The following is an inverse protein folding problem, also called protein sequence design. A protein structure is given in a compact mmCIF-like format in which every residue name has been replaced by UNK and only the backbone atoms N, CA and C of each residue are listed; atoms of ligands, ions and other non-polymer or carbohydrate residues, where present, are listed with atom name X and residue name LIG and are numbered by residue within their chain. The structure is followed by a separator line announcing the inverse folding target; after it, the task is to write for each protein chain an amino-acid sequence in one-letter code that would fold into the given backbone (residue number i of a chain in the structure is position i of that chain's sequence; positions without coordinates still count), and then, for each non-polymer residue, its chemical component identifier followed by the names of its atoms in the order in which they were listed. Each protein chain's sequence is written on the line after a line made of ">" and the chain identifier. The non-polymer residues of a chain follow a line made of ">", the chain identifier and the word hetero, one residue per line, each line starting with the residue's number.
data_IF_063306239028
#
_entry.id   IF_063306239028
#
_cell.length_a   1.000
_cell.length_b   1.000
_cell.length_c   1.000
_cell.angle_alpha   90.00
_cell.angle_beta   90.00
_cell.angle_gamma   90.00
#
_symmetry.space_group_name_H-M   'P 1'
#
loop_
_entity.id
_entity.type
_entity.pdbx_description
1 polymer ?
#
# COMPACT_ATOMS: atom_id res chain seq x y z
N UNK A 1 31.96 61.94 -17.71
CA UNK A 1 31.13 62.64 -17.14
C UNK A 1 30.24 60.96 -16.72
N UNK A 2 30.49 60.29 -16.08
CA UNK A 2 29.99 59.12 -15.48
C UNK A 2 29.25 60.17 -14.09
N UNK A 3 28.12 60.51 -13.68
CA UNK A 3 27.58 60.86 -12.67
C UNK A 3 26.73 59.23 -12.19
N UNK A 4 27.71 58.99 -10.88
CA UNK A 4 27.10 58.48 -10.26
C UNK A 4 25.68 58.19 -9.62
N UNK A 5 24.79 57.83 -10.51
CA UNK A 5 23.56 57.30 -9.99
C UNK A 5 23.08 57.17 -8.45
N UNK A 6 24.04 56.45 -7.83
CA UNK A 6 24.35 55.80 -6.02
C UNK A 6 23.96 57.02 -5.14
N UNK A 7 24.45 58.25 -5.33
CA UNK A 7 24.58 59.31 -3.98
C UNK A 7 23.23 59.49 -3.41
N UNK A 8 21.95 59.37 -4.09
CA UNK A 8 21.04 59.63 -3.77
C UNK A 8 20.00 58.50 -2.56
N UNK A 9 20.39 57.95 -2.04
CA UNK A 9 20.00 56.74 -1.10
C UNK A 9 20.09 57.17 0.51
N UNK A 10 19.60 58.14 1.52
CA UNK A 10 19.66 58.42 2.79
C UNK A 10 19.85 56.74 3.13
N UNK A 11 21.32 56.61 3.34
CA UNK A 11 21.25 55.38 4.04
C UNK A 11 21.20 54.93 5.67
N UNK A 12 20.60 56.23 6.43
CA UNK A 12 20.05 55.63 7.89
C UNK A 12 18.92 55.03 7.34
N UNK A 13 18.28 54.87 6.47
CA UNK A 13 16.43 54.67 6.87
C UNK A 13 16.76 53.50 5.64
N UNK A 14 17.98 52.92 4.82
CA UNK A 14 17.81 51.67 4.30
C UNK A 14 17.89 50.38 5.16
N UNK A 15 16.82 49.58 4.98
CA UNK A 15 16.56 48.21 5.84
C UNK A 15 17.19 47.03 5.04
N UNK A 16 17.63 45.94 6.29
CA UNK A 16 18.55 45.17 5.15
C UNK A 16 17.84 44.20 4.47
N UNK A 17 18.24 43.44 3.70
CA UNK A 17 17.47 42.48 2.79
C UNK A 17 16.44 41.52 3.52
N UNK A 18 17.30 40.89 5.02
CA UNK A 18 16.26 40.43 5.78
C UNK A 18 15.04 41.06 5.99
N UNK A 19 15.20 42.47 6.54
CA UNK A 19 14.13 43.13 6.85
C UNK A 19 13.37 43.22 5.85
N UNK A 20 13.69 43.14 4.74
CA UNK A 20 12.75 43.69 3.84
C UNK A 20 11.90 42.58 3.40
N UNK A 21 12.62 41.35 3.27
CA UNK A 21 12.12 40.13 2.95
C UNK A 21 10.65 39.67 4.01
N UNK A 22 11.34 39.97 4.85
CA UNK A 22 9.99 39.68 6.40
C UNK A 22 8.65 40.47 6.11
N UNK A 23 9.11 41.58 5.83
CA UNK A 23 7.89 42.30 5.57
C UNK A 23 7.34 42.15 4.00
N UNK A 24 7.66 41.98 2.95
CA UNK A 24 7.03 41.92 1.94
C UNK A 24 7.47 40.33 1.30
N UNK A 25 8.02 39.81 1.53
CA UNK A 25 8.53 38.97 0.94
C UNK A 25 7.44 37.83 0.29
N UNK A 26 6.18 37.48 1.10
CA UNK A 26 5.48 36.75 1.08
C UNK A 26 4.33 37.68 0.03
N UNK A 27 4.04 38.78 -0.07
CA UNK A 27 3.57 39.36 -1.06
C UNK A 27 4.50 39.57 -2.66
N UNK A 28 5.67 40.11 -2.46
CA UNK A 28 6.18 39.81 -3.47
C UNK A 28 6.60 38.14 -4.03
N UNK A 29 6.64 37.30 -3.79
CA UNK A 29 6.49 35.85 -3.76
C UNK A 29 5.15 35.57 -4.80
N UNK A 30 4.26 35.83 -4.32
CA UNK A 30 3.30 35.55 -4.72
C UNK A 30 2.16 37.07 -6.33
N UNK A 31 3.06 37.56 -6.05
CA UNK A 31 3.25 38.61 -7.29
C UNK A 31 4.35 38.32 -8.47
N UNK A 32 5.40 37.55 -8.01
CA UNK A 32 6.18 37.20 -9.38
C UNK A 32 5.64 36.28 -9.43
N UNK A 33 5.65 34.89 -8.67
CA UNK A 33 5.11 33.75 -9.48
C UNK A 33 3.87 33.84 -10.14
N UNK A 34 2.94 34.74 -10.26
CA UNK A 34 1.78 35.19 -10.89
C UNK A 34 2.19 35.51 -11.88
N UNK A 35 3.43 36.39 -12.39
CA UNK A 35 4.53 36.81 -13.53
C UNK A 35 4.36 35.90 -13.88
N UNK A 36 5.41 34.91 -13.43
CA UNK A 36 6.35 34.12 -14.30
C UNK A 36 4.98 32.98 -14.81
N UNK A 37 4.50 32.46 -14.18
CA UNK A 37 3.04 31.87 -14.82
C UNK A 37 2.33 32.61 -16.04
N UNK A 38 2.28 34.04 -15.99
CA UNK A 38 1.53 34.50 -17.06
C UNK A 38 2.33 34.57 -18.15
N UNK A 39 3.84 33.96 -18.15
CA UNK A 39 4.90 34.45 -19.42
C UNK A 39 5.21 33.00 -19.83
N UNK A 40 4.75 32.66 -21.20
CA UNK A 40 4.95 31.38 -22.01
C UNK A 40 6.56 31.40 -21.87
N UNK A 41 7.65 32.17 -21.62
CA UNK A 41 9.29 31.60 -21.66
C UNK A 41 9.66 31.71 -21.08
N UNK A 42 8.47 31.07 -19.51
CA UNK A 42 9.01 30.56 -18.14
C UNK A 42 8.47 29.06 -18.16
N UNK A 43 8.93 27.99 -17.85
CA UNK A 43 8.08 27.40 -17.55
C UNK A 43 8.71 26.31 -15.92
N UNK A 44 7.40 26.57 -15.14
CA UNK A 44 7.46 25.92 -13.91
C UNK A 44 7.46 24.41 -13.69
N UNK A 45 8.95 23.59 -13.44
CA UNK A 45 8.81 22.50 -12.78
C UNK A 45 9.88 22.12 -11.07
N UNK A 46 8.55 21.66 -10.71
CA UNK A 46 8.05 21.76 -9.17
C UNK A 46 8.25 22.77 -8.52
N UNK A 47 8.98 23.18 -7.76
CA UNK A 47 9.43 24.43 -6.83
C UNK A 47 9.94 25.64 -7.69
N UNK A 48 10.68 25.58 -8.83
CA UNK A 48 11.82 26.25 -9.86
C UNK A 48 11.06 26.60 -10.65
N UNK A 49 11.26 27.63 -11.37
CA UNK A 49 11.57 28.43 -12.60
C UNK A 49 12.45 28.81 -13.33
N UNK A 50 12.31 27.77 -14.63
CA UNK A 50 13.38 28.05 -15.68
C UNK A 50 12.98 28.39 -17.50
N UNK A 51 13.98 29.52 -17.91
CA UNK A 51 13.65 30.11 -18.86
C UNK A 51 13.75 28.57 -19.93
N UNK A 52 12.65 28.32 -20.51
CA UNK A 52 12.54 27.79 -21.46
C UNK A 52 13.44 27.62 -22.62
N UNK A 53 14.21 28.50 -23.25
CA UNK A 53 15.39 29.07 -24.00
C UNK A 53 16.75 28.30 -23.26
N UNK A 54 16.69 28.25 -22.36
CA UNK A 54 17.75 27.03 -21.61
C UNK A 54 17.68 25.87 -21.21
N UNK A 55 16.41 25.89 -21.16
CA UNK A 55 16.05 23.94 -21.54
C UNK A 55 16.53 23.28 -22.48
N UNK A 56 16.99 22.02 -22.23
CA UNK A 56 17.27 20.83 -23.22
C UNK A 56 16.29 20.28 -24.12
N UNK A 57 16.63 20.33 -25.34
CA UNK A 57 15.25 19.89 -25.78
C UNK A 57 15.30 18.46 -26.07
N UNK A 58 14.25 17.70 -25.40
CA UNK A 58 14.07 16.20 -25.99
C UNK A 58 13.12 15.55 -26.86
N UNK A 59 13.85 15.37 -27.47
CA UNK A 59 12.90 15.10 -28.58
C UNK A 59 12.26 13.69 -28.30
N UNK A 60 11.43 13.43 -29.40
CA UNK A 60 10.92 11.70 -29.34
C UNK A 60 11.90 10.67 -29.75
N UNK A 61 13.09 10.91 -30.06
CA UNK A 61 14.20 10.06 -29.86
C UNK A 61 14.63 9.77 -29.16
N UNK A 62 15.02 10.82 -27.87
CA UNK A 62 15.55 10.96 -26.89
C UNK A 62 14.29 9.93 -25.96
N UNK A 63 13.44 10.43 -25.90
CA UNK A 63 11.98 9.30 -25.39
C UNK A 63 12.30 7.92 -25.46
N UNK A 64 12.22 7.75 -26.88
CA UNK A 64 12.31 6.32 -27.71
C UNK A 64 13.70 5.45 -26.72
N UNK A 65 14.79 6.42 -26.54
CA UNK A 65 15.91 5.98 -25.94
C UNK A 65 16.06 5.48 -24.85
N UNK A 66 15.14 6.72 -23.98
CA UNK A 66 14.63 6.15 -22.35
C UNK A 66 13.65 5.17 -22.17
N UNK A 67 12.88 4.50 -23.20
CA UNK A 67 12.12 3.63 -23.23
C UNK A 67 13.13 2.25 -23.04
N UNK A 68 13.66 2.19 -24.44
CA UNK A 68 14.72 1.42 -24.43
C UNK A 68 15.88 0.55 -23.08
N UNK A 69 16.49 1.72 -22.59
CA UNK A 69 16.77 2.33 -21.30
C UNK A 69 15.96 1.43 -20.15
N UNK A 70 14.79 1.60 -19.96
CA UNK A 70 14.06 1.12 -19.16
C UNK A 70 13.73 -0.01 -19.06
N UNK A 71 13.46 -0.81 -20.41
CA UNK A 71 12.91 -1.60 -20.78
C UNK A 71 13.66 -3.16 -20.94
N UNK A 72 15.08 -2.49 -20.93
CA UNK A 72 16.37 -3.01 -20.67
C UNK A 72 16.46 -3.93 -19.02
N UNK A 73 16.26 -2.66 -18.12
CA UNK A 73 16.07 -2.47 -16.83
C UNK A 73 14.57 -3.47 -16.03
N UNK A 74 14.03 -3.95 -17.37
CA UNK A 74 12.64 -4.77 -16.82
C UNK A 74 11.43 -3.66 -16.46
N UNK A 75 11.59 -2.50 -17.48
CA UNK A 75 10.75 -1.39 -17.19
C UNK A 75 10.44 -0.30 -15.34
N UNK A 76 12.38 -0.90 -15.31
CA UNK A 76 12.75 0.29 -13.88
C UNK A 76 12.56 -0.24 -12.79
N UNK A 77 12.32 0.68 -11.44
CA UNK A 77 13.05 2.28 -11.64
C UNK A 77 14.24 2.29 -11.82
N UNK A 78 14.48 3.61 -12.71
CA UNK A 78 15.85 4.10 -13.00
C UNK A 78 15.68 5.68 -12.89
N UNK A 79 16.55 6.22 -12.15
CA UNK A 79 17.11 7.74 -11.76
C UNK A 79 17.00 8.13 -12.81
N UNK A 80 16.67 9.23 -13.26
CA UNK A 80 17.20 10.31 -14.31
C UNK A 80 18.17 10.24 -14.49
N UNK A 81 19.48 10.43 -13.46
CA UNK A 81 20.82 10.53 -14.10
C UNK A 81 21.36 9.02 -14.95
N UNK A 82 20.49 8.21 -14.58
CA UNK A 82 21.12 6.78 -14.59
C UNK A 82 20.82 6.82 -16.46
N UNK A 83 19.29 6.89 -16.87
CA UNK A 83 18.88 7.24 -17.85
C UNK A 83 19.76 8.23 -18.89
N UNK A 84 19.84 9.12 -18.56
CA UNK A 84 21.05 10.58 -19.13
C UNK A 84 21.99 9.62 -19.87
N UNK A 85 22.75 8.89 -18.97
CA UNK A 85 23.76 8.61 -19.68
C UNK A 85 24.13 7.56 -20.92
N UNK A 86 22.60 7.51 -21.69
CA UNK A 86 22.53 6.67 -22.30
C UNK A 86 21.74 7.46 -23.87
N UNK A 87 21.04 8.54 -23.78
CA UNK A 87 20.79 9.94 -24.61
C UNK A 87 21.53 10.61 -25.31
N UNK A 88 22.49 10.35 -24.90
CA UNK A 88 23.66 11.77 -25.68
C UNK A 88 22.84 12.72 -25.91
N UNK A 89 22.25 13.51 -24.78
CA UNK A 89 22.25 14.86 -24.86
C UNK A 89 23.60 15.58 -24.54
N UNK A 90 23.48 17.13 -25.28
CA UNK A 90 24.52 18.42 -25.16
C UNK A 90 25.35 18.47 -24.66
N UNK A 91 26.73 17.83 -24.39
CA UNK A 91 27.53 17.78 -23.04
C UNK A 91 27.82 19.35 -22.07
N UNK A 92 27.79 20.55 -23.29
CA UNK A 92 27.72 21.58 -23.37
C UNK A 92 26.59 22.72 -22.08
N UNK A 93 25.83 21.89 -22.20
CA UNK A 93 24.73 22.00 -21.38
C UNK A 93 25.05 21.28 -19.54
N UNK A 94 24.64 22.21 -18.42
CA UNK A 94 24.64 21.77 -17.22
C UNK A 94 24.26 20.43 -16.76
N UNK A 95 24.69 20.02 -16.46
CA UNK A 95 23.99 18.13 -16.08
C UNK A 95 22.30 18.27 -15.09
N UNK A 96 22.07 19.32 -14.43
CA UNK A 96 20.98 19.45 -13.85
C UNK A 96 20.03 20.06 -14.39
N UNK A 97 20.00 21.12 -15.31
CA UNK A 97 19.17 21.61 -16.12
C UNK A 97 18.99 19.90 -17.53
N UNK A 98 20.14 19.53 -17.75
CA UNK A 98 19.68 18.05 -18.34
C UNK A 98 18.52 17.09 -17.84
N UNK A 99 18.58 16.90 -16.46
CA UNK A 99 18.35 16.24 -15.75
C UNK A 99 16.67 17.11 -15.10
N UNK A 100 16.24 18.40 -15.30
CA UNK A 100 15.22 19.15 -15.37
C UNK A 100 14.49 18.59 -16.16
N UNK A 101 14.97 18.77 -17.75
CA UNK A 101 14.62 18.85 -19.22
C UNK A 101 14.00 17.22 -19.18
N UNK A 102 14.95 16.43 -19.00
CA UNK A 102 14.40 15.31 -19.21
C UNK A 102 13.27 14.72 -18.30
N UNK A 103 13.27 14.98 -16.84
CA UNK A 103 11.85 14.67 -16.03
C UNK A 103 10.43 15.47 -16.68
N UNK A 104 11.05 16.66 -17.27
CA UNK A 104 9.51 17.28 -17.45
C UNK A 104 9.00 16.49 -18.85
N UNK A 105 10.58 16.02 -19.86
CA UNK A 105 9.90 15.54 -21.04
C UNK A 105 9.37 13.95 -20.80
N UNK A 106 9.85 13.00 -20.18
CA UNK A 106 9.01 11.97 -19.53
C UNK A 106 7.80 11.96 -18.91
N UNK A 107 7.86 13.03 -18.14
CA UNK A 107 6.32 13.23 -17.02
C UNK A 107 5.06 13.63 -17.76
N UNK A 108 5.40 14.47 -19.09
CA UNK A 108 4.13 14.61 -20.63
C UNK A 108 4.08 13.89 -20.77
N UNK A 109 4.75 12.19 -21.45
CA UNK A 109 5.00 11.32 -22.17
C UNK A 109 3.98 9.73 -21.21
N UNK A 110 2.94 9.33 -21.28
CA UNK A 110 2.11 8.81 -20.82
C UNK A 110 2.84 7.24 -20.65
N UNK A 111 3.51 6.91 -21.49
CA UNK A 111 4.53 5.83 -21.14
C UNK A 111 5.15 5.18 -20.05
N UNK A 112 5.77 7.38 -19.40
CA UNK A 112 6.56 6.56 -18.27
C UNK A 112 5.33 7.14 -16.72
N UNK A 113 5.91 6.34 -15.91
CA UNK A 113 4.81 6.61 -14.69
C UNK A 113 6.44 7.12 -13.56
N UNK A 114 6.16 8.09 -12.88
CA UNK A 114 7.44 8.28 -11.87
C UNK A 114 7.09 7.82 -10.58
N UNK A 115 7.57 6.93 -10.00
CA UNK A 115 7.79 5.89 -9.07
C UNK A 115 8.58 6.25 -7.96
N UNK A 116 9.17 7.33 -7.72
CA UNK A 116 10.05 7.85 -6.86
C UNK A 116 9.56 7.28 -5.12
N UNK A 117 10.36 6.68 -4.59
CA UNK A 117 10.13 6.82 -3.04
C UNK A 117 10.68 7.99 -2.41
N UNK A 118 11.22 8.45 -2.87
CA UNK A 118 12.49 9.95 -2.18
C UNK A 118 11.84 10.65 -3.26
N UNK A 119 12.57 11.96 -2.82
CA UNK A 119 12.48 13.51 -3.64
C UNK A 119 13.77 13.37 -4.86
N UNK A 120 14.07 12.18 -5.04
CA UNK A 120 15.05 11.88 -6.50
C UNK A 120 13.63 10.84 -7.13
N UNK A 121 13.50 11.93 -8.30
CA UNK A 121 12.68 11.19 -9.30
C UNK A 121 13.15 10.18 -10.20
N UNK A 122 12.58 8.96 -9.92
CA UNK A 122 12.82 7.73 -10.54
C UNK A 122 11.54 7.48 -11.43
N UNK A 123 11.73 6.39 -12.83
CA UNK A 123 10.87 6.51 -13.98
C UNK A 123 10.66 4.74 -13.96
N UNK A 124 9.43 4.80 -14.24
CA UNK A 124 9.45 3.40 -14.62
C UNK A 124 8.84 2.94 -16.55
N UNK A 125 7.99 2.28 -16.70
CA UNK A 125 7.52 2.11 -18.11
C UNK A 125 6.25 1.32 -17.73
N UNK A 126 4.73 2.22 -17.71
CA UNK A 126 3.68 1.91 -17.49
C UNK A 126 3.05 0.52 -18.22
N UNK A 127 3.05 0.05 -19.09
CA UNK A 127 3.34 -1.10 -19.93
C UNK A 127 3.61 -2.27 -18.99
N UNK A 128 4.68 -2.08 -18.26
CA UNK A 128 5.43 -3.24 -17.90
C UNK A 128 5.03 -3.46 -16.20
N UNK A 129 4.61 -2.14 -16.04
CA UNK A 129 4.02 -2.19 -14.30
C UNK A 129 2.99 -3.15 -14.66
N UNK A 130 2.97 -4.62 -13.00
CA UNK A 130 2.08 -5.60 -12.92
C UNK A 130 0.39 -4.68 -13.01
N UNK A 131 -0.23 -6.26 -13.50
CA UNK A 131 -1.71 -5.69 -13.84
C UNK A 131 -2.11 -4.91 -11.79
N UNK A 132 -1.56 -6.02 -10.96
CA UNK A 132 -2.21 -5.82 -9.60
C UNK A 132 -1.68 -4.68 -8.65
N UNK A 133 -0.66 -3.81 -9.83
CA UNK A 133 -0.10 -2.68 -9.06
C UNK A 133 -1.26 -1.29 -9.82
N UNK A 134 -1.54 -2.00 -11.18
CA UNK A 134 -2.53 -0.74 -11.32
C UNK A 134 -4.26 -0.75 -11.09
N UNK A 135 -4.30 -2.23 -11.29
CA UNK A 135 -5.52 -2.64 -10.49
C UNK A 135 -6.03 -3.56 -9.15
N UNK A 136 -6.42 -3.08 -8.17
CA UNK A 136 -7.23 -3.44 -7.16
C UNK A 136 -7.61 -4.68 -7.64
N UNK A 137 -6.75 -6.28 -6.77
CA UNK A 137 -7.64 -7.37 -7.14
C UNK A 137 -9.00 -7.74 -6.45
N UNK A 138 -9.88 -8.51 -7.02
CA UNK A 138 -11.35 -8.65 -6.71
C UNK A 138 -11.34 -9.13 -5.56
N UNK A 139 -10.65 -10.16 -4.50
CA UNK A 139 -10.88 -10.63 -3.89
C UNK A 139 -10.60 -9.56 -2.56
N UNK A 140 -9.86 -8.40 -2.84
CA UNK A 140 -9.74 -7.10 -1.68
C UNK A 140 -10.91 -6.29 -2.14
N UNK A 141 -11.23 -6.40 -3.12
CA UNK A 141 -12.42 -5.19 -3.03
C UNK A 141 -13.85 -5.35 -2.08
N UNK A 142 -13.57 -4.37 -1.17
CA UNK A 142 -14.69 -4.58 -0.01
C UNK A 142 -15.98 -3.42 -0.22
N UNK A 143 -17.00 -4.11 -0.31
CA UNK A 143 -18.45 -3.70 0.00
C UNK A 143 -18.18 -2.68 1.19
N UNK A 144 -18.16 -1.47 1.34
CA UNK A 144 -18.43 0.08 2.43
C UNK A 144 -20.06 -0.11 2.45
N UNK A 145 -20.45 -0.69 4.07
CA UNK A 145 -21.78 -0.85 4.58
C UNK A 145 -21.86 0.92 4.33
N UNK A 146 -23.23 1.18 4.01
CA UNK A 146 -23.91 2.41 5.03
C UNK A 146 -24.29 2.75 6.51
N UNK A 147 -23.18 3.22 7.01
CA UNK A 147 -24.17 3.19 8.39
C UNK A 147 -23.35 3.15 9.74
N UNK A 148 -22.83 3.79 10.58
CA UNK A 148 -22.19 3.64 12.23
C UNK A 148 -22.87 2.26 12.92
N UNK A 149 -22.69 1.34 13.18
CA UNK A 149 -23.00 0.94 14.33
C UNK A 149 -22.47 1.05 15.44
N UNK A 150 -22.92 1.14 16.69
CA UNK A 150 -21.52 1.91 17.78
C UNK A 150 -21.22 0.45 18.19
N UNK A 151 -20.42 -0.12 18.75
CA UNK A 151 -19.77 -1.01 18.73
C UNK A 151 -18.81 -1.70 20.42
N UNK A 152 -19.01 -2.56 21.33
CA UNK A 152 -18.51 -2.22 22.39
C UNK A 152 -17.20 -2.16 22.37
N UNK A 153 -16.26 -1.76 23.43
CA UNK A 153 -15.38 -1.44 23.81
C UNK A 153 -14.33 -2.71 23.47
N UNK A 154 -14.96 -3.58 23.71
CA UNK A 154 -14.08 -4.90 23.73
C UNK A 154 -14.02 -5.25 22.49
N UNK A 155 -15.10 -5.55 21.36
CA UNK A 155 -15.18 -5.06 19.86
C UNK A 155 -14.46 -4.16 19.32
N UNK A 156 -13.91 -2.61 19.47
CA UNK A 156 -13.21 -1.71 19.11
C UNK A 156 -11.86 -2.54 19.35
N UNK A 157 -11.51 -2.54 20.59
CA UNK A 157 -9.78 -3.07 20.92
C UNK A 157 -9.32 -3.85 20.06
N UNK A 158 -10.46 -4.93 19.74
CA UNK A 158 -9.98 -6.50 18.97
C UNK A 158 -9.58 -5.73 17.37
N UNK A 159 -10.41 -4.98 17.12
CA UNK A 159 -10.15 -4.76 15.37
C UNK A 159 -9.46 -3.46 15.77
N UNK A 160 -9.09 -3.04 16.36
CA UNK A 160 -7.53 -1.96 16.33
C UNK A 160 -6.36 -3.14 16.48
N UNK A 161 -6.18 -4.35 17.20
CA UNK A 161 -5.52 -5.43 17.37
C UNK A 161 -5.31 -6.28 16.28
N UNK A 162 -6.45 -6.44 15.17
CA UNK A 162 -6.40 -7.51 13.98
C UNK A 162 -6.07 -6.04 13.05
N UNK A 163 -5.89 -4.82 13.61
CA UNK A 163 -4.71 -3.87 12.86
C UNK A 163 -5.00 -3.49 10.97
N UNK A 164 -6.35 -3.98 10.61
CA UNK A 164 -6.74 -4.61 8.95
C UNK A 164 -6.18 -3.30 8.15
N UNK A 165 -6.06 -3.18 7.21
CA UNK A 165 -5.67 -2.32 6.16
C UNK A 165 -7.04 -1.30 5.82
N UNK A 166 -8.35 -1.90 5.86
CA UNK A 166 -9.26 -1.02 5.53
C UNK A 166 -9.88 -0.27 6.67
N UNK A 167 -9.27 -0.50 7.66
CA UNK A 167 -9.57 0.65 9.04
C UNK A 167 -8.49 1.23 9.28
N UNK A 168 -7.48 1.26 8.19
CA UNK A 168 -6.12 2.56 8.53
C UNK A 168 -6.64 3.87 8.31
N UNK A 169 -6.28 4.65 8.95
CA UNK A 169 -6.63 5.67 8.69
C UNK A 169 -5.16 6.70 7.73
N UNK A 170 -4.69 6.87 6.75
CA UNK A 170 -3.57 7.51 6.37
C UNK A 170 -3.15 8.58 6.87
N UNK A 171 -4.10 9.36 7.56
CA UNK A 171 -4.21 11.28 7.66
C UNK A 171 -3.61 10.80 9.58
N UNK A 172 -3.98 9.90 10.13
CA UNK A 172 -3.56 10.15 11.31
C UNK A 172 -1.86 9.64 11.91
N UNK A 173 -0.87 9.92 12.08
CA UNK A 173 0.39 9.91 12.32
C UNK A 173 0.75 8.77 12.94
N UNK A 174 1.35 8.01 12.68
CA UNK A 174 1.97 6.74 11.96
C UNK A 174 3.64 6.68 12.95
N UNK A 175 3.66 6.91 14.28
CA UNK A 175 5.39 6.13 14.65
C UNK A 175 6.12 5.49 14.38
N UNK A 176 7.15 5.81 13.60
CA UNK A 176 7.95 5.36 12.78
C UNK A 176 8.94 3.82 13.87
N UNK A 177 8.76 2.54 13.29
CA UNK A 177 9.34 1.44 14.15
C UNK A 177 10.78 0.93 13.47
N UNK A 178 11.48 0.21 13.56
CA UNK A 178 12.65 -0.82 13.30
C UNK A 178 11.83 -1.99 12.69
N UNK A 179 10.59 -2.69 13.33
CA UNK A 179 10.10 -3.85 12.91
C UNK A 179 8.68 -3.50 13.30
N UNK A 180 7.63 -4.69 12.19
CA UNK A 180 6.43 -4.79 12.45
C UNK A 180 5.86 -6.46 12.15
N UNK A 181 4.96 -6.71 13.41
CA UNK A 181 4.04 -8.29 12.69
C UNK A 181 2.86 -8.32 11.94
N UNK A 182 2.69 -8.63 11.33
CA UNK A 182 1.46 -9.08 10.41
C UNK A 182 0.86 -10.05 10.73
N UNK A 183 -0.28 -9.93 10.37
CA UNK A 183 -0.97 -11.03 10.13
C UNK A 183 -1.49 -11.55 9.08
N UNK A 184 -1.06 -12.41 8.12
CA UNK A 184 -1.47 -12.66 6.39
C UNK A 184 -3.08 -13.14 6.69
N UNK A 185 -3.82 -12.56 6.14
CA UNK A 185 -5.33 -12.28 6.08
C UNK A 185 -5.28 -13.63 4.75
N UNK A 186 -6.45 -14.49 4.89
CA UNK A 186 -6.78 -15.13 3.80
C UNK A 186 -6.97 -14.35 2.38
N UNK A 187 -7.66 -13.19 2.23
CA UNK A 187 -7.57 -12.18 1.08
C UNK A 187 -6.24 -12.26 0.38
N UNK A 188 -5.42 -11.81 1.29
CA UNK A 188 -4.21 -10.89 1.28
C UNK A 188 -3.31 -12.24 0.29
N UNK A 189 -3.24 -13.64 1.30
CA UNK A 189 -2.72 -14.78 0.79
C UNK A 189 -3.39 -14.89 -0.36
N UNK A 190 -4.44 -15.04 -0.80
CA UNK A 190 -5.53 -16.01 -2.17
C UNK A 190 -4.71 -14.45 -3.19
N UNK A 191 -4.76 -13.10 -3.09
CA UNK A 191 -3.95 -12.32 -4.26
C UNK A 191 -2.83 -12.10 -4.03
N UNK A 192 -1.90 -12.76 -3.12
CA UNK A 192 -0.43 -12.56 -3.23
C UNK A 192 -0.06 -11.65 -3.00
N UNK A 193 -0.29 -10.74 -1.46
CA UNK A 193 -0.17 -9.40 -1.42
C UNK A 193 -0.31 -9.34 0.38
N UNK A 194 0.08 -8.17 1.13
CA UNK A 194 -0.05 -8.27 2.35
C UNK A 194 -0.97 -7.00 2.31
N UNK A 195 -1.70 -6.49 3.45
CA UNK A 195 -2.03 -5.25 3.77
C UNK A 195 -1.08 -4.60 4.64
N UNK A 196 -1.41 -3.08 3.71
CA UNK A 196 -0.62 -1.89 4.30
C UNK A 196 -1.63 -0.96 5.33
N UNK A 197 -1.55 -1.80 6.37
CA UNK A 197 -1.84 -1.51 8.10
C UNK A 197 -1.08 -0.26 8.23
N UNK A 198 -1.26 -0.22 9.46
CA UNK A 198 -0.64 0.90 10.35
C UNK A 198 0.70 0.63 10.80
N UNK A 199 0.78 -0.94 11.17
CA UNK A 199 1.48 -1.75 11.88
C UNK A 199 2.67 -1.69 10.47
N UNK A 200 2.16 -1.87 9.30
CA UNK A 200 3.26 -1.90 7.84
C UNK A 200 3.77 -0.31 7.92
N UNK A 201 2.34 0.53 7.87
CA UNK A 201 2.78 2.02 7.56
C UNK A 201 3.67 2.50 8.91
N UNK A 202 4.06 1.68 9.95
CA UNK A 202 5.05 2.50 11.00
C UNK A 202 6.59 1.93 10.25
N UNK A 203 7.05 0.80 9.28
CA UNK A 203 8.15 -0.06 8.94
C UNK A 203 8.24 0.76 7.86
N UNK A 204 7.66 0.81 7.00
CA UNK A 204 7.50 1.62 5.76
C UNK A 204 7.87 2.91 5.21
N UNK A 205 8.36 3.18 4.27
CA UNK A 205 8.37 4.34 3.70
C UNK A 205 7.09 5.16 3.48
N UNK A 206 6.54 6.67 4.04
CA UNK A 206 5.60 7.19 3.57
C UNK A 206 6.07 7.84 2.42
N UNK A 207 4.89 7.67 1.53
CA UNK A 207 4.65 8.59 0.03
C UNK A 207 3.21 8.94 -0.36
N UNK A 208 3.43 10.04 -0.72
CA UNK A 208 2.21 10.64 -1.84
C UNK A 208 2.09 10.06 -2.92
N UNK A 209 2.62 9.17 -3.58
CA UNK A 209 2.83 8.68 -5.23
C UNK A 209 1.65 7.59 -4.71
N UNK A 210 0.90 7.47 -5.77
CA UNK A 210 -0.56 5.72 -6.02
C UNK A 210 0.26 4.56 -5.46
N UNK A 211 1.43 4.42 -6.15
CA UNK A 211 1.85 3.65 -6.46
C UNK A 211 3.34 3.47 -5.95
N UNK A 212 4.15 2.47 -5.65
CA UNK A 212 6.00 3.01 -5.64
C UNK A 212 6.31 1.04 -5.56
N UNK A 213 7.55 0.96 -6.29
CA UNK A 213 8.13 -0.13 -6.35
C UNK A 213 9.67 -0.23 -5.68
N UNK A 214 9.13 -1.24 -4.73
CA UNK A 214 10.45 -1.32 -3.48
C UNK A 214 10.56 -2.76 -3.48
N UNK A 215 11.72 -3.54 -2.93
CA UNK A 215 12.37 -4.59 -2.53
C UNK A 215 12.41 -4.73 -1.38
N UNK A 216 12.15 -6.15 -1.40
CA UNK A 216 11.84 -6.71 -0.42
C UNK A 216 13.18 -8.33 -0.44
N UNK A 217 13.80 -7.98 0.92
CA UNK A 217 14.70 -9.17 0.92
C UNK A 217 14.75 -10.04 1.79
N UNK A 218 14.26 -11.58 1.29
CA UNK A 218 14.04 -12.50 2.55
C UNK A 218 15.33 -12.73 3.74
N UNK A 219 15.33 -12.70 4.92
CA UNK A 219 15.79 -12.96 5.43
C UNK A 219 16.94 -13.76 5.66
N UNK A 220 16.36 -15.33 5.03
CA UNK A 220 16.93 -16.40 5.11
C UNK A 220 17.35 -16.51 4.24
N UNK A 221 16.89 -16.69 2.90
CA UNK A 221 17.58 -16.89 1.70
C UNK A 221 18.18 -16.01 1.05
N UNK A 222 18.24 -14.86 1.71
CA UNK A 222 18.68 -13.47 1.16
C UNK A 222 18.16 -13.07 -0.38
N UNK A 223 17.07 -13.76 -0.94
CA UNK A 223 16.84 -13.77 -2.25
C UNK A 223 16.30 -12.03 -2.08
N UNK A 224 15.92 -11.55 -3.42
CA UNK A 224 15.33 -9.83 -3.29
C UNK A 224 14.34 -10.25 -4.49
N UNK A 225 13.38 -9.61 -3.84
CA UNK A 225 11.79 -9.64 -4.72
C UNK A 225 11.53 -8.47 -4.97
N UNK A 226 11.08 -7.39 -5.77
CA UNK A 226 10.03 -6.35 -6.31
C UNK A 226 8.99 -6.73 -5.45
N UNK A 227 8.49 -5.80 -4.95
CA UNK A 227 7.16 -5.62 -4.80
C UNK A 227 6.68 -4.00 -5.05
N UNK A 228 5.23 -4.12 -4.78
CA UNK A 228 4.57 -2.67 -5.08
C UNK A 228 3.77 -2.29 -4.01
N UNK A 229 3.88 -1.39 -3.41
CA UNK A 229 3.51 -0.73 -2.46
C UNK A 229 1.96 0.23 -3.74
N UNK A 230 0.68 0.00 -3.26
CA UNK A 230 -0.26 0.68 -3.68
C UNK A 230 -1.41 1.15 -2.66
N UNK A 231 -1.15 2.66 -2.91
CA UNK A 231 -1.59 3.52 -1.52
C UNK A 231 -3.15 3.34 -1.90
N UNK A 232 -3.41 3.82 -2.93
CA UNK A 232 -5.10 3.60 -3.53
C UNK A 232 -5.88 2.54 -2.67
N UNK A 233 -5.47 0.90 -3.15
CA UNK A 233 -5.58 -0.13 -2.01
C UNK A 233 -5.30 -0.51 -0.93
N UNK A 234 -4.58 0.14 -0.52
CA UNK A 234 -3.82 0.03 0.93
C UNK A 234 -3.27 -1.51 1.08
N UNK A 235 -2.52 -2.10 -0.19
CA UNK A 235 -1.89 -3.08 0.02
C UNK A 235 -0.47 -2.96 -0.82
N UNK A 236 0.85 -4.22 -0.36
CA UNK A 236 1.48 -4.46 -1.15
C UNK A 236 1.61 -6.17 -2.22
N UNK A 237 1.61 -5.48 -3.16
CA UNK A 237 2.09 -6.75 -4.06
C UNK A 237 3.12 -7.30 -4.72
N UNK A 238 3.42 -7.97 -4.63
CA UNK A 238 4.60 -9.13 -5.39
C UNK A 238 4.81 -10.34 -4.33
N UNK A 239 4.29 -11.03 -3.14
CA UNK A 239 4.63 -11.55 -1.82
C UNK A 239 3.72 -13.20 -2.65
N UNK A 240 3.39 -13.14 -3.76
CA UNK A 240 2.54 -14.61 -3.87
C UNK A 240 3.00 -15.84 -4.06
N UNK A 241 4.44 -15.84 -4.66
CA UNK A 241 5.29 -16.57 -5.21
C UNK A 241 6.48 -16.93 -3.71
N UNK A 242 6.30 -15.64 -2.83
CA UNK A 242 7.48 -16.27 -1.63
C UNK A 242 6.09 -16.68 -0.68
N UNK A 243 4.95 -16.28 -0.57
CA UNK A 243 4.18 -17.77 0.57
C UNK A 243 3.70 -18.75 0.14
N UNK A 244 3.56 -19.38 -1.48
CA UNK A 244 3.71 -20.72 -1.66
C UNK A 244 5.19 -21.13 -1.74
N UNK A 245 6.30 -20.36 -1.86
CA UNK A 245 7.78 -21.17 -1.64
C UNK A 245 7.92 -21.57 0.11
N UNK A 246 6.88 -20.60 0.81
CA UNK A 246 6.85 -20.63 2.35
C UNK A 246 6.08 -21.94 3.05
N UNK A 247 5.03 -22.26 2.17
CA UNK A 247 3.44 -22.62 2.22
C UNK A 247 2.92 -22.10 3.55
N UNK A 248 2.88 -20.39 2.70
CA UNK A 248 2.02 -19.51 4.15
C UNK A 248 0.83 -20.04 3.93
N UNK A 249 0.30 -20.66 5.11
CA UNK A 249 -1.28 -20.12 5.19
C UNK A 249 -1.76 -18.52 5.56
N UNK A 250 -3.50 -18.74 5.84
CA UNK A 250 -3.39 -17.65 6.34
C UNK A 250 -3.42 -17.78 7.45
N UNK A 251 -3.38 -16.82 8.44
CA UNK A 251 -3.00 -16.86 10.09
C UNK A 251 -1.43 -16.72 10.17
N UNK A 252 -0.85 -16.75 9.46
CA UNK A 252 0.83 -16.62 9.43
C UNK A 252 1.24 -15.36 9.82
N UNK A 253 2.13 -15.34 10.93
CA UNK A 253 2.51 -14.05 11.00
C UNK A 253 3.85 -13.70 10.43
N UNK A 254 3.92 -12.44 9.37
CA UNK A 254 5.31 -11.97 8.72
C UNK A 254 5.59 -11.05 9.28
N UNK A 255 6.85 -10.76 9.46
CA UNK A 255 7.55 -9.80 9.87
C UNK A 255 8.28 -8.96 9.06
N UNK A 256 8.23 -7.75 8.83
CA UNK A 256 8.84 -6.56 8.25
C UNK A 256 9.84 -5.44 9.00
N UNK A 257 11.33 -5.64 8.83
CA UNK A 257 12.18 -4.64 9.50
C UNK A 257 12.97 -3.97 8.86
N UNK A 258 12.81 -2.74 8.79
CA UNK A 258 13.95 -1.68 7.87
C UNK A 258 15.30 -2.06 8.06
N UNK A 259 15.58 -2.38 6.73
CA UNK A 259 17.15 -2.11 6.75
C UNK A 259 17.87 -1.27 6.33
N UNK A 260 19.59 -0.90 7.37
CA UNK A 260 20.13 0.19 6.83
C UNK A 260 20.33 0.54 4.93
N UNK A 261 20.44 -0.96 4.33
CA UNK A 261 20.78 -0.33 2.95
C UNK A 261 19.38 0.39 2.26
N UNK A 262 19.66 0.98 1.19
CA UNK A 262 18.23 2.06 0.79
C UNK A 262 17.35 1.23 0.10
N UNK A 263 16.09 1.82 0.06
CA UNK A 263 14.78 1.19 -0.66
C UNK A 263 14.96 -0.66 -0.27
N UNK A 264 15.56 -1.03 0.69
CA UNK A 264 15.39 -2.59 1.40
C UNK A 264 14.54 -2.86 2.46
N UNK A 265 13.62 -3.68 2.03
CA UNK A 265 13.06 -3.74 3.66
C UNK A 265 13.34 -5.63 3.84
N UNK A 266 13.31 -5.76 4.91
CA UNK A 266 13.36 -7.26 5.50
C UNK A 266 12.40 -7.92 5.59
N UNK A 267 11.95 -9.02 4.89
CA UNK A 267 10.59 -9.61 4.86
C UNK A 267 10.97 -10.88 5.75
N UNK A 268 10.35 -11.40 6.75
CA UNK A 268 10.50 -12.63 7.58
C UNK A 268 9.51 -13.25 7.76
N UNK A 269 9.16 -14.74 8.37
CA UNK A 269 7.94 -15.04 8.90
C UNK A 269 8.63 -16.14 9.99
N UNK A 270 7.13 -16.67 11.46
CA UNK A 270 7.74 -17.16 12.45
C UNK A 270 7.91 -18.65 12.04
N UNK A 271 9.11 -19.06 11.77
CA UNK A 271 9.62 -20.37 11.38
C UNK A 271 9.12 -21.20 12.35
N UNK A 272 8.79 -22.62 12.78
CA UNK A 272 8.88 -23.27 13.17
C UNK A 272 9.13 -25.38 13.17
N UNK A 273 9.12 -26.03 13.46
CA UNK A 273 9.32 -27.14 12.92
C UNK A 273 7.73 -27.75 12.52
N UNK A 274 7.75 -28.53 11.32
CA UNK A 274 6.45 -28.44 11.25
C UNK A 274 5.44 -29.61 12.01
N UNK A 275 4.79 -29.10 12.56
CA UNK A 275 3.55 -29.87 12.87
C UNK A 275 2.19 -30.11 12.45
N UNK A 276 1.77 -31.22 12.85
CA UNK A 276 0.36 -31.88 12.89
C UNK A 276 -0.79 -31.25 13.84
N UNK A 277 -1.35 -30.23 12.90
CA UNK A 277 -2.13 -29.53 14.07
C UNK A 277 -3.75 -29.78 13.28
N UNK A 278 -4.80 -29.53 14.22
CA UNK A 278 -6.22 -29.88 13.84
C UNK A 278 -6.75 -27.85 13.93
N UNK A 279 -7.06 -28.05 11.95
CA UNK A 279 -6.90 -26.38 11.34
C UNK A 279 -8.74 -26.27 11.34
N UNK A 280 -9.03 -25.24 10.85
CA UNK A 280 -10.58 -25.20 9.89
C UNK A 280 -9.83 -24.95 8.93
N UNK A 281 -10.50 -25.94 7.76
CA UNK A 281 -10.56 -25.69 6.35
C UNK A 281 -11.93 -25.28 5.86
N UNK A 282 -11.80 -23.93 5.35
CA UNK A 282 -12.80 -23.62 3.95
C UNK A 282 -13.29 -24.43 3.14
N UNK A 283 -14.51 -24.78 2.43
CA UNK A 283 -14.53 -25.08 1.11
C UNK A 283 -15.85 -24.44 0.52
N UNK A 284 -16.23 -24.83 -0.64
CA UNK A 284 -17.58 -24.04 -0.95
C UNK A 284 -18.24 -25.67 -1.52
N UNK A 285 -19.41 -25.76 -1.44
CA UNK A 285 -20.32 -26.81 -1.68
C UNK A 285 -21.70 -26.07 -1.57
N UNK A 286 -22.58 -26.73 -2.88
CA UNK A 286 -23.62 -26.17 -3.62
C UNK A 286 -23.61 -24.75 -3.12
N UNK A 287 -22.88 -23.79 -3.66
CA UNK A 287 -22.96 -22.83 -3.65
C UNK A 287 -22.69 -22.00 -2.15
N UNK A 288 -22.30 -22.67 -1.09
CA UNK A 288 -22.12 -22.00 0.31
C UNK A 288 -20.59 -22.75 0.75
N UNK A 289 -20.72 -21.59 1.59
CA UNK A 289 -19.13 -21.99 2.49
C UNK A 289 -19.68 -23.29 3.42
N UNK A 290 -18.68 -23.79 3.45
CA UNK A 290 -18.68 -25.41 4.30
C UNK A 290 -17.38 -25.19 5.23
N UNK A 291 -17.24 -25.25 6.30
CA UNK A 291 -15.89 -25.38 7.19
C UNK A 291 -16.21 -26.91 8.03
N UNK A 292 -14.96 -27.81 7.88
CA UNK A 292 -14.53 -28.63 8.67
C UNK A 292 -13.25 -28.85 9.37
N UNK A 293 -12.81 -29.44 10.63
CA UNK A 293 -11.80 -29.63 11.31
C UNK A 293 -10.91 -31.02 10.71
N UNK A 294 -9.47 -30.03 9.60
CA UNK A 294 -8.57 -31.30 9.33
C UNK A 294 -7.53 -31.40 9.87
N UNK A 295 -6.64 -32.19 9.99
CA UNK A 295 -5.50 -32.46 10.34
C UNK A 295 -4.34 -31.72 9.05
N UNK A 296 -3.66 -30.40 9.46
CA UNK A 296 -2.78 -30.08 8.54
C UNK A 296 -1.53 -29.76 8.94
N UNK A 297 -0.29 -29.88 8.22
CA UNK A 297 1.07 -29.78 8.89
C UNK A 297 1.61 -28.30 8.53
N UNK A 298 1.64 -27.95 9.60
CA UNK A 298 2.05 -26.09 9.84
C UNK A 298 3.56 -25.93 10.24
N UNK A 299 4.12 -25.64 9.09
CA UNK A 299 5.70 -25.19 9.44
C UNK A 299 5.95 -23.44 9.65
N UNK A 300 5.08 -22.88 10.19
CA UNK A 300 5.49 -21.57 10.59
C UNK A 300 4.40 -21.23 11.78
N UNK A 301 4.45 -20.25 13.11
CA UNK A 301 3.32 -19.85 13.63
C UNK A 301 2.08 -19.18 13.26
N UNK A 302 1.35 -19.55 13.71
CA UNK A 302 0.20 -18.74 13.04
C UNK A 302 -1.03 -18.20 13.82
N UNK A 303 -1.39 -17.05 13.77
CA UNK A 303 -2.70 -16.80 15.14
C UNK A 303 -3.89 -17.89 14.37
N UNK A 304 -4.12 -18.77 15.66
CA UNK A 304 -5.10 -20.11 15.92
C UNK A 304 -6.31 -19.72 15.23
N UNK A 305 -6.73 -18.14 16.00
CA UNK A 305 -8.50 -17.48 15.55
C UNK A 305 -8.54 -17.29 14.14
N UNK A 306 -6.99 -16.59 13.39
CA UNK A 306 -7.27 -15.96 12.18
C UNK A 306 -6.98 -16.89 10.70
N UNK A 307 -6.37 -18.56 11.40
CA UNK A 307 -6.04 -19.86 10.66
C UNK A 307 -7.01 -20.30 9.70
N UNK A 308 -7.66 -19.84 8.53
CA UNK A 308 -8.50 -20.87 7.49
C UNK A 308 -7.36 -21.25 6.55
N UNK A 309 -7.44 -22.47 6.48
CA UNK A 309 -6.91 -22.93 5.33
C UNK A 309 -7.86 -23.54 4.23
N UNK A 310 -7.67 -23.36 3.43
CA UNK A 310 -8.35 -23.55 1.88
C UNK A 310 -7.45 -24.43 0.88
N UNK A 311 -8.31 -25.49 0.63
CA UNK A 311 -7.77 -26.61 -0.36
C UNK A 311 -7.79 -26.42 -1.77
N UNK A 312 -9.23 -25.80 -2.02
CA UNK A 312 -9.41 -25.05 -3.57
C UNK A 312 -10.09 -23.52 -3.29
N UNK A 313 -9.01 -22.93 -3.67
CA UNK A 313 -9.15 -21.87 -3.68
C UNK A 313 -10.54 -20.98 -5.35
N UNK A 314 -10.33 -21.77 -5.96
CA UNK A 314 -11.04 -21.75 -7.31
C UNK A 314 -12.46 -22.11 -6.67
N UNK A 315 -13.20 -22.87 -6.21
CA UNK A 315 -14.13 -23.35 -5.82
C UNK A 315 -14.90 -21.97 -4.33
N UNK A 316 -13.78 -21.29 -3.63
CA UNK A 316 -14.37 -20.19 -3.11
C UNK A 316 -14.23 -18.62 -4.20
N UNK A 317 -13.71 -18.76 -5.10
CA UNK A 317 -13.77 -17.72 -6.10
C UNK A 317 -14.84 -17.65 -6.88
N UNK A 318 -15.48 -19.00 -7.27
CA UNK A 318 -16.72 -19.28 -7.98
C UNK A 318 -17.96 -18.90 -6.78
N UNK A 319 -17.56 -19.39 -5.68
CA UNK A 319 -18.76 -19.07 -4.41
C UNK A 319 -19.13 -17.16 -4.75
N UNK A 320 -18.16 -16.68 -4.54
CA UNK A 320 -17.73 -15.34 -4.38
C UNK A 320 -18.68 -14.58 -6.12
N UNK A 321 -18.18 -15.31 -6.89
CA UNK A 321 -18.56 -14.41 -8.23
C UNK A 321 -19.99 -15.03 -8.89
N UNK A 322 -20.83 -16.30 -8.32
CA UNK A 322 -22.06 -17.08 -8.74
C UNK A 322 -23.24 -15.58 -8.07
N UNK A 323 -22.92 -15.22 -6.53
CA UNK A 323 -23.64 -14.24 -5.66
C UNK A 323 -22.73 -13.63 -4.64
N UNK A 324 -22.80 -12.31 -5.18
CA UNK A 324 -21.79 -11.57 -3.77
C UNK A 324 -23.01 -11.69 -2.54
N UNK A 325 -22.24 -11.56 -1.65
CA UNK A 325 -23.03 -11.54 -0.50
C UNK A 325 -22.25 -10.23 0.43
N UNK A 326 -23.06 -9.28 1.05
CA UNK A 326 -22.92 -8.33 2.07
C UNK A 326 -22.09 -8.92 3.06
N UNK A 327 -21.43 -8.37 3.80
CA UNK A 327 -21.28 -8.44 5.35
C UNK A 327 -22.12 -9.28 6.07
N UNK A 328 -23.70 -8.73 5.90
CA UNK A 328 -24.34 -9.18 7.09
C UNK A 328 -25.15 -10.91 6.59
N UNK A 329 -25.11 -10.91 5.05
CA UNK A 329 -25.06 -12.88 4.49
C UNK A 329 -24.24 -13.14 4.95
N UNK A 330 -23.06 -12.34 4.74
CA UNK A 330 -21.50 -13.78 5.18
C UNK A 330 -21.32 -13.70 6.77
N UNK A 331 -21.48 -12.93 7.20
CA UNK A 331 -21.77 -13.42 8.99
C UNK A 331 -23.04 -14.41 9.12
N UNK A 332 -24.28 -14.55 8.38
CA UNK A 332 -25.31 -15.52 8.84
C UNK A 332 -24.74 -16.97 8.37
N UNK A 333 -24.13 -16.55 7.13
CA UNK A 333 -23.54 -18.04 6.40
C UNK A 333 -22.15 -18.51 7.29
N UNK A 334 -21.40 -18.28 7.72
CA UNK A 334 -20.13 -17.81 8.53
C UNK A 334 -20.63 -18.61 9.73
N UNK A 335 -21.28 -18.23 10.82
CA UNK A 335 -21.56 -18.03 12.33
C UNK A 335 -21.71 -19.42 12.68
N UNK A 336 -22.72 -20.07 12.17
CA UNK A 336 -23.14 -21.60 11.90
C UNK A 336 -22.12 -23.01 11.81
N UNK A 337 -21.15 -22.46 10.48
CA UNK A 337 -20.78 -23.07 10.14
C UNK A 337 -19.09 -23.44 11.07
N UNK A 338 -18.85 -22.02 12.04
CA UNK A 338 -17.87 -22.06 12.72
C UNK A 338 -18.42 -22.64 14.28
N UNK A 339 -19.70 -22.16 14.95
CA UNK A 339 -20.48 -22.93 15.59
C UNK A 339 -20.36 -24.00 15.96
N UNK A 340 -21.41 -25.17 14.71
CA UNK A 340 -20.52 -26.66 14.65
C UNK A 340 -19.49 -27.20 15.18
N UNK A 341 -18.24 -26.61 14.70
CA UNK A 341 -16.94 -27.39 15.19
C UNK A 341 -16.40 -26.77 16.72
N UNK A 342 -17.25 -26.07 17.25
CA UNK A 342 -17.10 -25.79 18.75
C UNK A 342 -18.32 -26.90 19.46
N UNK A 343 -17.40 -27.60 20.57
CA UNK A 343 -18.81 -28.10 21.66
C UNK A 343 -19.67 -27.40 22.23
N UNK A 344 -19.67 -26.20 22.87
CA UNK A 344 -20.47 -25.70 22.61
C UNK A 344 -20.91 -24.38 21.98
N UNK A 345 -21.05 -24.33 21.13
CA UNK A 345 -21.11 -23.64 19.96
C UNK A 345 -20.80 -21.53 19.91
N UNK A 346 -19.98 -21.81 21.15
CA UNK A 346 -19.05 -20.23 20.91
C UNK A 346 -18.60 -20.43 19.37
N UNK A 347 -18.88 -19.01 19.04
CA UNK A 347 -17.69 -18.85 18.38
C UNK A 347 -16.85 -17.12 18.41
N UNK A 348 -15.62 -17.04 18.12
CA UNK A 348 -14.96 -16.08 18.65
C UNK A 348 -14.88 -14.93 17.60
N UNK A 349 -15.12 -13.82 17.84
CA UNK A 349 -15.31 -12.61 16.70
C UNK A 349 -13.98 -12.26 15.71
N UNK A 350 -12.96 -12.84 16.51
CA UNK A 350 -11.69 -12.91 15.61
C UNK A 350 -11.76 -14.15 14.60
N UNK A 351 -11.89 -15.15 15.37
CA UNK A 351 -12.44 -16.45 14.24
C UNK A 351 -13.81 -16.19 13.06
N UNK A 352 -14.57 -15.62 13.27
CA UNK A 352 -15.81 -15.07 12.46
C UNK A 352 -15.21 -14.03 11.30
N UNK A 353 -14.52 -13.01 11.95
CA UNK A 353 -13.97 -12.12 10.92
C UNK A 353 -13.01 -12.95 9.97
N UNK A 354 -12.32 -14.07 9.90
CA UNK A 354 -11.54 -14.71 9.05
C UNK A 354 -11.84 -15.58 8.17
N UNK A 355 -13.14 -16.01 8.60
CA UNK A 355 -13.77 -16.99 8.18
C UNK A 355 -14.74 -16.05 7.20
N UNK A 356 -15.42 -15.41 7.59
CA UNK A 356 -16.32 -13.74 6.64
C UNK A 356 -15.36 -13.63 5.46
N UNK A 357 -13.90 -12.97 5.62
CA UNK A 357 -13.10 -13.01 4.18
C UNK A 357 -12.41 -13.77 3.56
N UNK A 358 -13.12 -15.08 3.86
CA UNK A 358 -12.82 -16.23 2.98
C UNK A 358 -14.37 -15.81 1.79
N UNK A 359 -15.71 -15.53 2.19
CA UNK A 359 -16.87 -15.19 1.27
C UNK A 359 -16.71 -13.83 0.88
N UNK A 360 -16.48 -13.06 1.81
CA UNK A 360 -16.36 -11.28 1.35
C UNK A 360 -15.68 -10.24 1.70
N UNK A 361 -15.45 -9.72 1.00
CA UNK A 361 -14.17 -8.50 1.73
C UNK A 361 -14.40 -7.93 3.15
N UNK A 362 -14.15 -7.60 3.96
CA UNK A 362 -15.02 -6.62 4.90
C UNK A 362 -13.91 -6.64 5.66
N UNK A 363 -14.17 -5.14 6.72
CA UNK A 363 -13.56 -4.51 7.71
C UNK A 363 -14.02 -5.29 8.87
N UNK A 364 -13.00 -5.17 10.40
CA UNK A 364 -13.49 -6.06 11.29
C UNK A 364 -14.59 -5.41 12.07
N UNK A 365 -14.70 -3.98 12.03
CA UNK A 365 -15.76 -3.40 12.53
C UNK A 365 -17.22 -3.56 11.73
N UNK A 366 -16.90 -3.67 10.16
CA UNK A 366 -17.92 -4.03 9.65
C UNK A 366 -18.64 -5.99 9.73
N UNK A 367 -18.00 -6.30 10.23
CA UNK A 367 -18.10 -7.65 10.28
C UNK A 367 -18.90 -7.85 12.08
N UNK A 368 -18.24 -7.14 12.55
CA UNK A 368 -18.52 -6.76 13.82
C UNK A 368 -20.22 -6.12 14.46
N UNK A 369 -19.96 -5.08 13.38
CA UNK A 369 -21.47 -4.45 13.52
C UNK A 369 -22.56 -5.38 12.80
N UNK A 370 -22.32 -6.44 11.83
CA UNK A 370 -23.30 -7.27 11.14
C UNK A 370 -23.54 -8.19 12.30
N UNK A 371 -22.29 -8.40 13.04
CA UNK A 371 -22.92 -9.21 14.49
C UNK A 371 -23.72 -8.84 15.75
N UNK A 372 -23.67 -7.96 16.20
CA UNK A 372 -24.42 -6.84 16.73
C UNK A 372 -25.68 -6.52 16.70
N UNK A 373 -26.34 -6.33 15.04
CA UNK A 373 -27.05 -5.59 14.48
C UNK A 373 -28.49 -6.75 14.19
N UNK A 374 -28.40 -8.40 14.16
CA UNK A 374 -28.98 -8.88 13.56
C UNK A 374 -30.16 -9.29 15.07
N UNK A 375 -29.61 -9.09 16.66
CA UNK A 375 -30.02 -9.76 17.80
C UNK A 375 -30.07 -11.20 17.66
N UNK A 376 -29.69 -11.90 16.97
CA UNK A 376 -29.92 -13.64 16.71
C UNK A 376 -28.53 -14.17 17.36
N UNK A 377 -27.13 -13.12 17.72
CA UNK A 377 -25.87 -13.33 18.77
C UNK A 377 -25.86 -13.33 19.90
N UNK A 378 -25.58 -13.80 20.94
CA UNK A 378 -25.69 -13.14 22.20
C UNK A 378 -24.12 -13.36 22.52
N UNK A 379 -23.68 -12.16 23.28
CA UNK A 379 -22.03 -11.90 23.62
C UNK A 379 -21.98 -13.17 24.95
N UNK A 380 -21.01 -13.82 25.16
CA UNK A 380 -20.67 -14.71 26.34
C UNK A 380 -19.60 -13.89 26.83
N UNK A 381 -18.99 -13.19 26.57
CA UNK A 381 -17.55 -12.78 27.29
C UNK A 381 -16.09 -13.06 26.68
N UNK A 382 -15.41 -11.96 26.63
CA UNK A 382 -14.29 -12.34 25.99
C UNK A 382 -13.96 -12.31 24.28
N UNK A 383 -15.38 -11.55 23.49
CA UNK A 383 -15.16 -11.49 22.83
C UNK A 383 -16.11 -12.68 21.64
N UNK A 384 -16.36 -13.80 22.90
CA UNK A 384 -17.10 -15.00 22.06
C UNK A 384 -18.86 -14.80 21.79
N UNK A 385 -19.01 -15.37 21.36
CA UNK A 385 -20.44 -14.87 21.08
C UNK A 385 -21.23 -16.25 20.90
N UNK A 386 -22.54 -16.86 21.17
CA UNK A 386 -23.31 -17.55 20.91
C UNK A 386 -24.85 -17.64 20.21
N UNK A 387 -25.02 -18.37 19.44
CA UNK A 387 -26.68 -17.93 18.72
C UNK A 387 -27.63 -18.11 19.96
N UNK A 388 -28.25 -16.92 19.76
CA UNK A 388 -29.76 -16.76 21.19
C UNK A 388 -30.55 -17.89 20.67
N UNK A 389 -31.25 -18.31 21.65
CA UNK A 389 -32.56 -19.51 21.35
C UNK A 389 -33.39 -18.16 21.44
N UNK A 390 -34.46 -18.56 20.15
CA UNK A 390 -35.65 -17.93 19.93
C UNK A 390 -36.60 -18.60 20.37
#
# INVERSE_FOLDING_TARGET
>A
NDEDATAQFDTASLQSPEALYEAYGQHVVAVLEKALESNREFIRIGDEWFLRALMTEVNIGHLNLAEAVLDMANGGPLTTDVILRDLGLPPDVGTHVQEVSLNNALAADPRFDEVSLNDTPAWFLRRLEPAEAREMPEVLRAERPSGRVALSPELVALAYELDDELEFDETAPVSPAQSATLILTYPHRRAGTLGWSRAAASVLPQSRKPRIPMRFKDRVTQKEMTVWLVREGRYIWGLGDWFKANDLPAGAYIQLTRSDAENIVWIDYRRRRPKREWVHVASARDGRLCLETAQRAVACEVDELMSVFVDDPRALDALRAERRRDTMQAVREAFPEIAKLSPQGNVHARTLYAVVNTITRSAPTDVFAALTASGAYVSVGDNYWHLGER
#
